data_IF_609807287816
#
_entry.id   IF_609807287816
#
_cell.length_a   1.000
_cell.length_b   1.000
_cell.length_c   1.000
_cell.angle_alpha   90.00
_cell.angle_beta   90.00
_cell.angle_gamma   90.00
#
_symmetry.space_group_name_H-M   'P 1'
#
loop_
_entity.id
_entity.type
_entity.pdbx_description
1 polymer ?
#
# COMPACT_ATOMS: atom_id res chain seq x y z
N UNK A 1 -7.44 -53.14 -25.33
CA UNK A 1 -6.14 -52.53 -25.21
C UNK A 1 -6.14 -50.79 -25.79
N UNK A 2 -6.34 -50.62 -27.32
CA UNK A 2 -6.18 -49.40 -27.27
C UNK A 2 -7.59 -49.07 -27.18
N UNK A 3 -8.80 -49.48 -26.59
CA UNK A 3 -9.84 -48.97 -26.28
C UNK A 3 -10.25 -48.54 -24.77
N UNK A 4 -9.38 -49.15 -24.03
CA UNK A 4 -8.59 -48.82 -22.74
C UNK A 4 -8.16 -47.57 -22.54
N UNK A 5 -6.97 -47.46 -23.24
CA UNK A 5 -6.18 -46.24 -23.18
C UNK A 5 -6.99 -45.00 -23.65
N UNK A 6 -7.89 -45.41 -24.54
CA UNK A 6 -8.90 -44.46 -25.08
C UNK A 6 -9.81 -43.42 -23.90
N UNK A 7 -10.28 -44.62 -23.22
CA UNK A 7 -11.14 -44.08 -22.25
C UNK A 7 -10.13 -43.55 -20.67
N UNK A 8 -8.95 -44.34 -20.34
CA UNK A 8 -8.60 -43.32 -19.34
C UNK A 8 -7.94 -41.80 -19.69
N UNK A 9 -7.45 -41.86 -21.31
CA UNK A 9 -7.46 -40.82 -21.56
C UNK A 9 -8.34 -39.72 -21.46
N UNK A 10 -9.24 -40.31 -21.71
CA UNK A 10 -10.96 -39.50 -21.80
C UNK A 10 -11.06 -39.13 -20.86
N UNK A 11 -11.16 -40.12 -19.40
CA UNK A 11 -11.74 -39.44 -18.25
C UNK A 11 -10.49 -38.84 -16.93
N UNK A 12 -9.08 -38.57 -17.70
CA UNK A 12 -7.99 -38.21 -17.13
C UNK A 12 -8.20 -36.32 -17.82
N UNK A 13 -8.81 -36.50 -18.85
CA UNK A 13 -9.26 -35.15 -19.78
C UNK A 13 -10.32 -34.52 -19.18
N UNK A 14 -11.49 -35.26 -18.55
CA UNK A 14 -12.39 -34.80 -18.25
C UNK A 14 -12.03 -34.78 -16.81
N UNK A 15 -11.43 -35.19 -15.84
CA UNK A 15 -11.22 -34.88 -14.80
C UNK A 15 -10.28 -33.37 -14.51
N UNK A 16 -9.56 -33.22 -15.37
CA UNK A 16 -8.61 -32.00 -15.89
C UNK A 16 -9.39 -30.88 -15.86
N UNK A 17 -10.49 -30.62 -17.10
CA UNK A 17 -10.97 -29.74 -17.05
C UNK A 17 -12.03 -29.46 -15.62
N UNK A 18 -12.46 -30.67 -15.36
CA UNK A 18 -13.60 -30.59 -13.79
C UNK A 18 -12.64 -29.83 -12.85
N UNK A 19 -11.30 -30.25 -12.84
CA UNK A 19 -10.46 -29.29 -11.69
C UNK A 19 -10.07 -28.01 -12.25
N UNK A 20 -10.03 -28.29 -13.33
CA UNK A 20 -10.09 -26.27 -14.16
C UNK A 20 -11.03 -25.58 -13.84
N UNK A 21 -12.05 -25.84 -13.74
CA UNK A 21 -13.29 -25.35 -13.45
C UNK A 21 -13.56 -24.95 -12.40
N UNK A 22 -13.35 -25.57 -11.36
CA UNK A 22 -13.24 -25.54 -9.68
C UNK A 22 -12.03 -24.48 -9.42
N UNK A 23 -10.99 -24.96 -10.29
CA UNK A 23 -10.06 -23.41 -9.76
C UNK A 23 -10.44 -22.29 -10.32
N UNK A 24 -11.55 -22.04 -11.90
CA UNK A 24 -12.00 -21.06 -12.03
C UNK A 24 -12.65 -20.58 -11.25
N UNK A 25 -14.27 -21.28 -10.80
CA UNK A 25 -14.65 -20.92 -9.72
C UNK A 25 -14.30 -20.42 -8.78
N UNK A 26 -13.12 -21.08 -7.93
CA UNK A 26 -12.39 -20.38 -6.88
C UNK A 26 -11.84 -18.66 -6.96
N UNK A 27 -12.04 -18.52 -8.40
CA UNK A 27 -11.17 -17.02 -8.44
C UNK A 27 -12.35 -16.32 -8.40
N UNK A 28 -12.55 -15.62 -7.42
CA UNK A 28 -13.48 -14.19 -7.22
C UNK A 28 -12.64 -12.87 -7.63
N UNK A 29 -13.57 -12.32 -8.28
CA UNK A 29 -13.00 -10.82 -8.37
C UNK A 29 -13.13 -10.01 -6.97
N UNK A 30 -11.53 -9.64 -6.72
CA UNK A 30 -11.89 -8.34 -5.79
C UNK A 30 -12.27 -7.13 -5.85
N UNK A 31 -13.38 -6.46 -5.27
CA UNK A 31 -14.11 -5.44 -5.05
C UNK A 31 -13.76 -4.07 -4.64
N UNK A 32 -13.24 -3.24 -5.39
CA UNK A 32 -12.71 -1.98 -4.20
C UNK A 32 -14.00 -1.44 -3.70
N UNK A 33 -13.38 -1.44 -2.16
CA UNK A 33 -15.00 -1.15 -1.67
C UNK A 33 -14.71 0.76 -0.79
N UNK A 34 -13.66 1.35 -1.36
CA UNK A 34 -13.03 2.60 -0.95
C UNK A 34 -11.68 2.81 -0.25
N UNK A 35 -11.57 4.21 -0.39
CA UNK A 35 -9.88 4.65 1.24
C UNK A 35 -10.43 5.00 2.39
N UNK A 36 -9.79 4.22 3.46
CA UNK A 36 -10.35 4.87 4.46
C UNK A 36 -8.98 6.24 4.58
N UNK A 37 -8.70 7.62 4.94
CA UNK A 37 -7.97 8.27 4.88
C UNK A 37 -7.80 9.00 6.25
N UNK A 38 -6.83 8.46 7.46
CA UNK A 38 -6.44 9.19 8.45
C UNK A 38 -5.38 9.93 9.12
N UNK A 39 -5.82 11.01 9.15
CA UNK A 39 -4.63 12.16 9.40
C UNK A 39 -4.55 12.51 10.85
N UNK A 40 -3.25 12.63 11.08
CA UNK A 40 -2.74 13.09 12.57
C UNK A 40 -1.59 14.16 12.47
N UNK A 41 -1.92 15.61 11.85
CA UNK A 41 -1.05 16.43 11.97
C UNK A 41 -0.21 15.98 10.81
N UNK A 42 0.97 15.75 10.99
CA UNK A 42 2.38 15.69 10.19
C UNK A 42 2.38 14.16 9.78
N UNK A 43 1.49 13.16 10.37
CA UNK A 43 0.92 11.67 9.86
C UNK A 43 0.03 11.24 9.51
N UNK A 44 -0.45 10.87 8.03
CA UNK A 44 -1.34 10.15 7.76
C UNK A 44 -1.01 8.25 7.57
N UNK A 45 -2.18 7.97 7.45
CA UNK A 45 -2.45 6.53 7.26
C UNK A 45 -3.51 6.40 6.72
N UNK A 46 -3.56 5.86 5.31
CA UNK A 46 -4.64 5.64 4.14
C UNK A 46 -4.44 4.19 4.08
N UNK A 47 -6.01 3.58 4.73
CA UNK A 47 -5.84 2.26 4.06
C UNK A 47 -7.21 1.72 3.23
N UNK A 48 -6.45 1.06 2.22
CA UNK A 48 -7.24 0.55 1.22
C UNK A 48 -8.74 -0.49 1.18
N UNK A 49 -9.73 -0.81 1.31
CA UNK A 49 -10.38 -1.49 1.90
C UNK A 49 -11.11 -2.57 0.04
N UNK A 50 -10.97 -3.81 0.06
CA UNK A 50 -11.43 -4.75 -0.80
C UNK A 50 -12.27 -5.78 -0.40
N UNK A 51 -13.32 -5.98 -0.96
CA UNK A 51 -13.81 -7.40 -0.74
C UNK A 51 -14.75 -8.19 -2.02
N UNK A 52 -14.74 -9.52 -1.76
CA UNK A 52 -15.11 -10.55 -2.86
C UNK A 52 -16.85 -10.66 -2.93
N UNK A 53 -17.06 -9.71 -1.86
CA UNK A 53 -18.83 -10.28 -1.86
C UNK A 53 -19.43 -8.86 -2.59
N UNK A 54 -20.13 -8.96 -3.06
CA UNK A 54 -20.58 -7.94 -4.13
C UNK A 54 -21.77 -7.46 -3.19
N UNK A 55 -22.54 -8.34 -2.72
CA UNK A 55 -23.80 -7.78 -2.15
C UNK A 55 -23.12 -6.86 -1.10
N UNK A 56 -21.82 -7.36 -0.15
CA UNK A 56 -21.43 -6.15 0.67
C UNK A 56 -20.56 -4.69 0.29
N UNK A 57 -20.12 -4.57 -0.97
CA UNK A 57 -19.63 -3.79 -1.52
C UNK A 57 -20.66 -2.18 -1.11
N UNK A 58 -21.67 -2.01 -1.48
CA UNK A 58 -22.32 -1.12 -1.69
C UNK A 58 -22.70 -0.74 0.28
N UNK A 59 -22.53 -1.47 1.16
CA UNK A 59 -22.95 -0.94 2.76
C UNK A 59 -21.64 -0.85 3.16
N UNK A 60 -20.25 -1.86 2.42
CA UNK A 60 -19.06 -0.94 2.74
C UNK A 60 -18.69 0.09 2.63
N UNK A 61 -18.99 0.46 1.15
CA UNK A 61 -18.72 1.57 0.18
C UNK A 61 -19.02 2.71 0.91
N UNK A 62 -20.90 2.73 1.55
CA UNK A 62 -21.70 3.94 2.24
C UNK A 62 -21.08 3.90 3.77
N UNK A 63 -20.02 2.83 4.32
CA UNK A 63 -19.88 3.19 5.61
C UNK A 63 -18.39 3.54 5.60
N UNK A 64 -17.70 3.37 4.36
CA UNK A 64 -16.29 4.14 3.86
C UNK A 64 -16.64 5.90 3.59
N UNK A 65 -17.63 5.94 3.33
CA UNK A 65 -18.08 7.33 2.95
C UNK A 65 -18.48 7.96 4.13
N UNK A 66 -19.48 7.52 4.90
CA UNK A 66 -19.84 7.94 6.45
C UNK A 66 -18.70 8.56 7.56
N UNK A 67 -17.51 7.20 7.47
CA UNK A 67 -16.12 7.25 8.15
C UNK A 67 -15.84 8.93 7.81
N UNK A 68 -15.32 8.61 6.75
CA UNK A 68 -14.28 9.57 5.70
C UNK A 68 -15.01 11.12 5.85
N UNK A 69 -16.25 11.24 6.19
CA UNK A 69 -17.25 12.31 6.21
C UNK A 69 -17.50 12.74 7.90
N UNK A 70 -17.12 11.61 9.02
CA UNK A 70 -17.12 12.06 10.25
C UNK A 70 -15.71 12.62 10.91
N UNK A 71 -15.57 14.33 10.89
CA UNK A 71 -14.71 15.02 11.24
C UNK A 71 -14.62 14.89 12.61
N UNK A 72 -15.18 13.88 13.36
CA UNK A 72 -14.93 13.94 14.83
C UNK A 72 -13.67 12.64 15.38
N UNK A 73 -12.66 13.58 16.14
CA UNK A 73 -11.61 13.11 16.78
C UNK A 73 -11.89 11.90 17.94
N UNK A 74 -12.96 11.21 17.58
CA UNK A 74 -13.77 10.24 18.52
C UNK A 74 -13.59 8.20 18.57
N UNK A 75 -13.51 8.31 17.19
CA UNK A 75 -13.16 6.71 17.42
C UNK A 75 -11.80 6.45 16.84
N UNK A 76 -11.14 5.64 18.43
CA UNK A 76 -10.08 5.37 18.49
C UNK A 76 -9.86 4.01 17.07
N UNK A 77 -8.63 4.15 16.58
CA UNK A 77 -8.55 3.55 15.57
C UNK A 77 -8.54 2.04 15.60
N UNK A 78 -8.63 1.69 17.01
CA UNK A 78 -8.61 0.05 16.82
C UNK A 78 -10.00 -0.31 17.05
N UNK A 79 -11.09 0.36 17.26
CA UNK A 79 -12.40 0.24 16.77
C UNK A 79 -12.69 0.29 15.14
N UNK A 80 -11.73 0.73 14.45
CA UNK A 80 -11.81 0.80 12.79
C UNK A 80 -11.56 -0.56 12.39
N UNK A 81 -10.27 -0.91 13.01
CA UNK A 81 -10.07 -2.17 12.18
C UNK A 81 -11.28 -3.32 12.80
N UNK A 82 -11.72 -2.85 14.18
CA UNK A 82 -12.48 -4.32 15.00
C UNK A 82 -13.72 -4.20 13.95
N UNK A 83 -14.17 -2.70 13.42
CA UNK A 83 -15.95 -3.07 13.15
C UNK A 83 -15.04 -3.53 11.17
N UNK A 84 -14.31 -3.17 11.13
CA UNK A 84 -14.30 -4.02 9.52
C UNK A 84 -13.82 -5.67 9.54
N UNK A 85 -13.02 -5.97 10.89
CA UNK A 85 -13.07 -7.18 10.99
C UNK A 85 -14.36 -8.13 11.43
N UNK A 86 -15.31 -7.30 11.97
CA UNK A 86 -16.45 -7.61 12.07
C UNK A 86 -17.40 -8.25 11.29
N UNK A 87 -16.76 -7.81 10.16
CA UNK A 87 -17.84 -8.15 8.31
C UNK A 87 -16.68 -8.80 8.31
N UNK A 88 -17.28 -10.01 8.65
CA UNK A 88 -16.18 -11.15 7.63
C UNK A 88 -16.35 -11.46 6.32
N UNK A 89 -16.19 -10.39 5.23
CA UNK A 89 -16.28 -10.15 3.95
C UNK A 89 -15.24 -9.28 3.54
N UNK A 90 -14.52 -8.33 4.84
CA UNK A 90 -13.40 -8.02 4.18
C UNK A 90 -12.19 -8.64 4.03
N UNK A 91 -11.32 -8.69 2.85
CA UNK A 91 -10.43 -9.75 2.37
C UNK A 91 -9.36 -8.79 2.55
N UNK A 92 -9.14 -7.77 2.18
CA UNK A 92 -7.38 -7.07 2.39
C UNK A 92 -7.74 -5.48 2.38
N UNK A 93 -6.76 -4.87 3.24
CA UNK A 93 -6.87 -4.12 3.54
C UNK A 93 -4.97 -3.29 3.64
N UNK A 94 -4.64 -3.03 2.45
CA UNK A 94 -3.08 -2.67 2.58
C UNK A 94 -3.57 -1.02 3.34
N UNK A 95 -2.07 -1.05 4.04
CA UNK A 95 -2.32 0.25 5.13
C UNK A 95 -0.83 1.15 4.42
N UNK A 96 -1.21 2.24 3.75
CA UNK A 96 0.23 3.35 3.01
C UNK A 96 -0.14 4.00 4.61
N UNK A 97 1.01 4.32 5.07
CA UNK A 97 1.61 5.08 5.88
C UNK A 97 2.68 6.35 5.60
N UNK A 98 2.37 7.63 6.07
CA UNK A 98 3.23 8.76 5.51
C UNK A 98 3.48 9.69 6.51
N UNK A 99 4.61 10.34 6.70
CA UNK A 99 4.75 11.13 7.73
C UNK A 99 6.07 12.32 7.32
N UNK A 100 6.10 13.22 7.71
CA UNK A 100 6.66 14.27 7.61
C UNK A 100 7.46 14.73 8.86
N UNK A 101 8.49 15.43 8.84
CA UNK A 101 9.34 16.09 9.76
C UNK A 101 9.74 17.11 9.60
N UNK A 102 10.03 18.07 9.58
CA UNK A 102 10.92 19.14 9.67
C UNK A 102 12.59 19.16 10.50
N UNK A 103 13.53 19.16 9.23
CA UNK A 103 14.95 18.58 10.25
C UNK A 103 15.54 20.59 9.99
N UNK A 104 15.15 21.09 9.27
CA UNK A 104 15.39 22.73 8.85
C UNK A 104 14.46 23.62 8.29
N UNK A 105 14.94 24.67 8.71
CA UNK A 105 13.37 25.93 8.18
C UNK A 105 13.26 25.58 6.34
N UNK A 106 13.61 24.81 5.96
CA UNK A 106 14.02 24.67 4.22
C UNK A 106 14.01 22.93 3.90
N UNK A 107 13.94 22.35 4.68
CA UNK A 107 14.56 20.85 4.97
C UNK A 107 13.46 19.96 5.42
N UNK A 108 12.44 18.79 4.36
CA UNK A 108 11.38 18.29 5.19
C UNK A 108 12.05 16.59 5.00
N UNK A 109 11.83 15.91 5.86
CA UNK A 109 12.29 14.36 5.68
C UNK A 109 10.95 13.69 6.29
N UNK A 110 10.95 13.14 4.78
CA UNK A 110 9.35 12.45 4.50
C UNK A 110 9.46 10.40 4.70
N UNK A 111 8.95 10.46 5.65
CA UNK A 111 9.00 8.83 5.78
C UNK A 111 7.72 8.22 5.23
N UNK A 112 7.79 6.85 5.08
CA UNK A 112 6.57 6.67 4.77
C UNK A 112 6.95 4.88 4.63
N UNK A 113 5.89 3.80 4.93
CA UNK A 113 5.55 2.68 4.86
C UNK A 113 4.53 2.00 3.98
N UNK A 114 4.71 0.60 3.21
CA UNK A 114 3.33 0.20 2.94
C UNK A 114 3.31 -1.15 3.78
N UNK A 115 2.30 -1.60 4.35
CA UNK A 115 2.01 -2.69 5.38
C UNK A 115 0.86 -3.22 4.69
N UNK A 116 0.66 -4.46 4.40
CA UNK A 116 -0.59 -5.76 4.50
C UNK A 116 -1.48 -5.73 5.06
N UNK A 117 -1.62 -5.27 6.34
CA UNK A 117 -2.67 -4.86 6.97
C UNK A 117 -2.00 -4.86 8.39
N UNK A 118 -3.44 -3.80 9.14
CA UNK A 118 -2.88 -3.86 10.50
C UNK A 118 -3.86 -4.86 11.68
N UNK A 119 -3.31 -5.72 12.44
CA UNK A 119 -4.43 -6.33 13.86
C UNK A 119 -5.10 -5.61 14.47
N UNK A 120 -5.50 -6.01 15.68
CA UNK A 120 -6.41 -5.49 16.62
C UNK A 120 -5.10 -4.31 17.33
N UNK A 121 -4.16 -4.67 17.89
CA UNK A 121 -3.45 -3.67 18.29
C UNK A 121 -2.33 -3.50 17.64
N UNK A 122 -2.80 -2.90 16.26
CA UNK A 122 -2.11 -1.78 15.54
C UNK A 122 -0.64 -2.24 14.48
N UNK A 123 -0.54 -3.60 14.89
CA UNK A 123 0.84 -4.35 14.62
C UNK A 123 0.36 -4.85 13.03
N UNK A 124 1.80 -4.89 12.42
CA UNK A 124 1.28 -5.89 10.89
C UNK A 124 0.73 -6.75 10.73
N UNK A 125 -0.34 -7.12 10.08
CA UNK A 125 -0.79 -8.06 10.02
C UNK A 125 -0.80 -8.99 8.74
N UNK A 126 -0.70 -10.51 8.78
CA UNK A 126 -0.93 -11.45 7.76
C UNK A 126 -1.83 -12.10 7.14
N UNK A 127 -2.44 -11.09 6.59
CA UNK A 127 -3.50 -11.83 6.02
C UNK A 127 -3.60 -12.50 4.49
N UNK A 128 -4.88 -13.05 4.21
CA UNK A 128 -4.72 -13.87 2.88
C UNK A 128 -4.28 -13.34 1.63
N UNK A 129 -4.00 -12.31 1.42
CA UNK A 129 -3.43 -11.19 0.54
C UNK A 129 -2.71 -10.72 1.22
N UNK A 130 -1.11 -10.71 -0.03
CA UNK A 130 -0.54 -9.50 -0.33
C UNK A 130 -0.12 -8.92 -1.18
N UNK A 131 0.46 -7.30 -0.99
CA UNK A 131 0.38 -6.58 -2.32
C UNK A 131 1.97 -7.57 -2.61
N UNK A 132 2.07 -7.39 -4.00
CA UNK A 132 3.21 -7.53 -4.67
C UNK A 132 3.73 -6.49 -5.92
N UNK A 133 5.17 -6.88 -6.48
CA UNK A 133 5.22 -5.93 -7.71
C UNK A 133 5.23 -4.62 -7.01
N UNK A 134 5.65 -4.10 -6.41
CA UNK A 134 5.15 -2.58 -5.60
C UNK A 134 6.14 -1.20 -6.30
N UNK A 135 6.05 -0.79 -6.67
CA UNK A 135 6.56 0.58 -7.14
C UNK A 135 5.59 2.00 -6.52
N UNK A 136 6.80 2.93 -6.19
CA UNK A 136 5.93 4.23 -5.58
C UNK A 136 6.63 5.30 -6.59
N UNK A 137 6.66 6.20 -7.23
CA UNK A 137 6.96 7.19 -8.24
C UNK A 137 6.39 9.11 -7.33
N UNK A 138 7.32 9.32 -7.15
CA UNK A 138 6.92 10.81 -6.21
C UNK A 138 7.16 12.09 -7.09
N UNK A 139 6.58 13.03 -6.60
CA UNK A 139 6.71 14.28 -7.69
C UNK A 139 6.76 15.19 -6.99
N UNK A 140 7.77 16.11 -6.67
CA UNK A 140 7.56 17.30 -5.83
C UNK A 140 7.80 18.57 -6.14
N UNK A 141 6.77 19.75 -5.98
CA UNK A 141 6.70 20.61 -6.86
C UNK A 141 7.10 22.15 -5.57
N UNK A 142 7.73 22.83 -6.20
CA UNK A 142 8.06 23.76 -5.13
C UNK A 142 9.29 23.21 -4.33
N UNK A 143 9.73 22.57 -4.46
CA UNK A 143 11.01 21.82 -3.62
C UNK A 143 11.75 21.07 -4.26
N UNK A 144 13.20 20.50 -4.40
CA UNK A 144 13.83 19.58 -4.72
C UNK A 144 14.20 18.37 -3.96
N UNK A 145 14.40 17.17 -4.38
CA UNK A 145 14.69 16.06 -4.05
C UNK A 145 15.86 15.83 -3.85
N UNK A 146 16.54 16.34 -2.54
CA UNK A 146 18.04 16.23 -2.04
C UNK A 146 18.68 14.45 -1.98
N UNK A 147 17.83 13.93 -1.33
CA UNK A 147 17.92 12.19 -1.31
C UNK A 147 17.05 11.65 -1.46
N UNK A 148 17.02 10.44 -1.70
CA UNK A 148 15.58 9.32 -2.10
C UNK A 148 16.17 7.51 -1.44
N UNK A 149 16.01 7.55 -0.56
CA UNK A 149 16.51 5.67 -0.23
C UNK A 149 15.29 4.88 0.02
N UNK A 150 15.27 3.64 -0.27
CA UNK A 150 14.60 2.85 0.37
C UNK A 150 14.75 1.95 1.86
N UNK A 151 14.21 2.71 2.82
CA UNK A 151 14.03 1.88 4.00
C UNK A 151 14.02 0.52 3.99
N UNK A 152 14.85 -0.15 4.76
CA UNK A 152 14.64 -1.10 4.71
C UNK A 152 14.47 -1.49 6.67
N UNK A 153 13.78 -2.10 6.79
CA UNK A 153 13.58 -2.56 8.36
C UNK A 153 14.96 -3.59 8.70
N UNK A 154 15.28 -2.89 9.55
CA UNK A 154 16.82 -3.44 10.41
C UNK A 154 16.27 -4.64 10.85
N UNK A 155 15.89 -5.47 9.93
CA UNK A 155 14.68 -6.64 10.18
C UNK A 155 15.40 -7.69 11.41
N UNK A 156 14.77 -8.31 12.62
CA UNK A 156 15.11 -9.52 13.37
C UNK A 156 16.55 -9.44 13.04
N UNK A 157 17.57 -8.75 13.42
CA UNK A 157 18.53 -8.73 14.78
C UNK A 157 18.35 -9.25 15.93
N UNK A 158 17.60 -10.17 16.44
CA UNK A 158 17.78 -10.77 17.57
C UNK A 158 18.91 -10.15 18.05
N UNK A 159 18.74 -9.54 19.19
CA UNK A 159 20.11 -8.80 19.57
C UNK A 159 20.98 -9.76 20.20
N UNK A 160 22.14 -10.56 18.76
CA UNK A 160 22.75 -11.20 19.09
C UNK A 160 23.96 -10.58 19.89
N UNK A 161 24.09 -10.93 21.08
CA UNK A 161 25.29 -10.09 22.10
C UNK A 161 26.30 -9.54 20.52
N UNK A 162 26.92 -8.55 21.35
CA UNK A 162 27.83 -8.01 20.56
C UNK A 162 29.29 -8.12 20.52
N UNK A 163 29.30 -8.94 19.83
CA UNK A 163 30.61 -9.71 20.00
C UNK A 163 31.10 -10.19 18.38
N UNK A 164 30.55 -10.39 17.10
CA UNK A 164 30.49 -10.93 15.74
C UNK A 164 29.91 -9.91 15.20
N UNK A 165 30.20 -8.73 14.82
CA UNK A 165 29.96 -7.71 13.52
C UNK A 165 30.13 -8.75 12.24
N UNK A 166 28.77 -9.50 12.05
CA UNK A 166 28.63 -10.25 10.58
C UNK A 166 28.64 -9.01 9.68
N UNK A 167 29.15 -8.77 8.62
CA UNK A 167 29.20 -7.99 7.69
C UNK A 167 27.96 -8.58 6.90
N UNK A 168 26.65 -8.80 7.41
CA UNK A 168 25.39 -8.73 6.38
C UNK A 168 25.47 -8.34 4.87
N UNK A 169 25.87 -9.11 3.81
CA UNK A 169 26.00 -8.93 2.34
C UNK A 169 24.53 -7.29 2.57
N UNK A 170 24.70 -6.27 1.85
CA UNK A 170 23.40 -5.68 1.35
C UNK A 170 23.02 -6.52 0.77
N UNK A 171 21.74 -6.62 0.73
CA UNK A 171 20.90 -7.60 -0.43
C UNK A 171 21.15 -6.58 -1.45
N UNK A 172 20.50 -7.17 -2.75
CA UNK A 172 20.81 -6.73 -3.86
C UNK A 172 19.27 -5.38 -4.12
N UNK A 173 19.42 -4.13 -3.40
CA UNK A 173 18.95 -3.62 -3.51
C UNK A 173 18.90 -2.44 -4.64
N UNK A 174 17.88 -2.18 -5.48
CA UNK A 174 17.44 -1.32 -6.36
C UNK A 174 17.60 0.32 -5.72
N UNK A 175 18.59 0.86 -5.71
CA UNK A 175 18.79 2.60 -5.58
C UNK A 175 17.55 3.51 -5.69
N UNK A 176 16.96 4.24 -5.20
CA UNK A 176 15.65 4.87 -5.69
C UNK A 176 16.90 5.52 -7.11
N UNK A 177 15.60 5.83 -8.19
CA UNK A 177 16.28 6.84 -9.33
C UNK A 177 15.80 7.96 -8.77
N UNK A 178 16.32 9.32 -8.97
CA UNK A 178 16.07 10.54 -8.58
C UNK A 178 15.92 10.95 -10.13
N UNK A 179 14.84 12.02 -10.46
CA UNK A 179 15.02 12.54 -12.26
C UNK A 179 14.34 13.88 -11.77
N UNK A 180 13.69 14.62 -13.14
CA UNK A 180 12.93 15.51 -13.17
C UNK A 180 13.68 16.89 -13.04
N UNK A 181 14.99 16.45 -13.01
CA UNK A 181 15.85 18.23 -13.02
C UNK A 181 15.79 17.86 -10.52
N UNK A 182 15.62 16.51 -10.09
CA UNK A 182 15.81 16.94 -8.85
C UNK A 182 14.49 16.71 -8.34
N UNK A 183 13.06 16.66 -8.82
CA UNK A 183 11.70 17.23 -8.59
C UNK A 183 11.06 15.89 -8.92
N UNK A 184 11.60 14.50 -9.18
CA UNK A 184 10.99 13.45 -8.93
C UNK A 184 11.96 11.70 -8.39
N UNK A 185 11.31 11.35 -7.76
CA UNK A 185 11.71 9.52 -7.25
C UNK A 185 11.04 8.85 -8.01
N UNK A 186 11.93 7.75 -7.88
CA UNK A 186 11.11 6.23 -8.49
C UNK A 186 11.90 5.25 -7.33
N UNK A 187 10.98 4.94 -6.99
CA UNK A 187 11.38 3.51 -5.93
C UNK A 187 10.63 2.14 -6.00
N UNK A 188 11.59 0.74 -6.13
CA UNK A 188 11.26 -0.25 -6.58
C UNK A 188 10.89 -0.68 -4.75
N UNK A 189 9.68 -1.68 -4.31
CA UNK A 189 9.54 -2.25 -3.36
C UNK A 189 9.38 -3.61 -3.52
N UNK A 190 10.85 -4.26 -4.45
CA UNK A 190 11.17 -5.08 -4.49
C UNK A 190 11.48 -6.61 -2.90
N UNK A 191 12.66 -5.81 -1.87
CA UNK A 191 13.08 -6.08 -0.68
C UNK A 191 12.80 -5.37 0.43
N UNK A 192 12.00 -4.34 0.30
CA UNK A 192 11.85 -3.14 1.32
C UNK A 192 10.11 -2.53 1.17
N UNK A 193 9.37 -2.16 1.92
CA UNK A 193 7.95 -1.91 2.55
C UNK A 193 7.84 -0.15 2.65
N UNK A 194 8.99 0.21 2.84
CA UNK A 194 9.78 1.19 3.77
C UNK A 194 10.45 2.51 2.78
N UNK A 195 9.96 4.11 2.66
CA UNK A 195 11.02 4.40 1.75
C UNK A 195 11.10 5.94 2.88
N UNK A 196 12.06 6.38 2.18
CA UNK A 196 12.58 7.90 2.94
C UNK A 196 13.03 8.89 1.59
N UNK A 197 12.36 10.19 1.51
CA UNK A 197 12.40 11.32 0.63
C UNK A 197 12.77 12.20 1.62
N UNK A 198 14.03 13.05 1.27
CA UNK A 198 14.52 14.36 1.44
C UNK A 198 14.33 15.26 0.48
N UNK A 199 13.49 16.54 1.28
CA UNK A 199 12.81 17.67 0.41
C UNK A 199 13.19 19.25 0.80
N UNK A 200 14.09 20.02 -0.15
CA UNK A 200 14.59 21.04 0.14
C UNK A 200 14.05 21.88 -0.56
N UNK A 201 13.61 22.89 0.17
CA UNK A 201 12.41 24.07 -0.93
C UNK A 201 13.17 25.38 -0.85
N UNK A 202 14.75 25.73 -0.29
CA UNK A 202 15.32 27.14 0.22
C UNK A 202 15.31 28.33 -1.35
N UNK A 203 15.17 27.10 -2.52
CA UNK A 203 15.49 27.80 -4.08
C UNK A 203 13.81 28.29 -4.02
N UNK A 204 12.56 28.00 -3.20
CA UNK A 204 11.35 27.96 -3.60
C UNK A 204 10.57 29.17 -2.93
N UNK A 205 9.89 29.89 -2.91
CA UNK A 205 8.60 30.81 -2.00
C UNK A 205 7.37 30.53 -1.71
N UNK A 206 7.07 29.00 -2.46
CA UNK A 206 5.63 28.19 -1.85
C UNK A 206 6.37 27.07 -1.24
N UNK A 207 5.74 26.77 0.22
CA UNK A 207 6.01 25.41 0.82
C UNK A 207 5.48 24.34 -0.51
N UNK A 208 6.53 23.33 -0.35
CA UNK A 208 6.64 21.60 -1.17
C UNK A 208 5.24 20.96 -1.06
N UNK A 209 4.69 20.90 -2.28
CA UNK A 209 3.82 19.89 -2.45
C UNK A 209 4.49 18.25 -3.01
N UNK A 210 3.80 17.30 -2.64
CA UNK A 210 4.59 16.30 -3.18
C UNK A 210 3.76 14.77 -3.44
N UNK A 211 3.57 14.69 -4.32
CA UNK A 211 2.19 13.49 -5.17
C UNK A 211 3.27 12.58 -4.76
N UNK A 212 2.70 11.23 -4.16
CA UNK A 212 3.06 9.51 -4.29
C UNK A 212 2.50 8.96 -5.06
N UNK A 213 2.67 7.99 -6.25
CA UNK A 213 1.24 7.70 -6.80
C UNK A 213 2.37 6.13 -6.30
N UNK A 214 1.68 5.06 -5.82
CA UNK A 214 1.87 3.62 -5.43
C UNK A 214 1.30 2.66 -6.48
N UNK A 215 2.24 1.70 -7.68
CA UNK A 215 1.73 1.16 -8.12
C UNK A 215 1.62 -0.58 -7.74
N UNK A 216 0.90 -1.23 -7.69
CA UNK A 216 0.77 -2.92 -7.35
C UNK A 216 0.34 -3.63 -7.42
N UNK A 217 0.57 -5.04 -7.06
CA UNK A 217 -0.34 -5.68 -7.26
C UNK A 217 -0.79 -6.55 -6.38
N UNK A 218 -2.10 -7.17 -5.94
CA UNK A 218 -2.76 -7.65 -5.07
C UNK A 218 -2.67 -9.49 -5.66
N UNK A 219 -2.18 -10.10 -4.82
CA UNK A 219 -2.22 -11.37 -5.04
C UNK A 219 -2.59 -12.67 -3.70
N UNK A 220 -3.21 -13.08 -4.21
CA UNK A 220 -3.92 -14.21 -3.09
C UNK A 220 -2.52 -14.82 -2.44
N UNK A 221 -2.58 -15.56 -1.27
CA UNK A 221 -1.26 -16.32 -0.59
C UNK A 221 -1.47 -17.62 -0.87
N UNK A 222 -2.34 -17.93 -0.77
CA UNK A 222 -2.88 -19.39 -1.57
C UNK A 222 -3.01 -19.73 -2.91
N UNK A 223 -2.08 -20.58 -3.10
CA UNK A 223 -1.40 -20.76 -4.36
C UNK A 223 -2.76 -21.44 -5.06
N UNK A 224 -3.34 -21.97 -4.38
CA UNK A 224 -4.79 -22.57 -4.78
C UNK A 224 -6.31 -21.23 -4.79
N UNK A 225 -6.01 -20.17 -4.44
CA UNK A 225 -7.24 -18.92 -4.50
C UNK A 225 -6.04 -18.09 -5.69
N UNK A 226 -6.97 -18.32 -7.06
CA UNK A 226 -6.60 -17.25 -8.28
C UNK A 226 -7.20 -15.52 -7.66
N UNK A 227 -7.54 -15.61 -6.91
CA UNK A 227 -8.01 -13.62 -6.69
C UNK A 227 -6.83 -13.24 -6.89
N UNK A 228 -6.98 -12.25 -7.64
CA UNK A 228 -5.59 -11.25 -7.74
C UNK A 228 -6.11 -9.64 -8.58
N UNK A 229 -5.59 -8.19 -8.02
CA UNK A 229 -5.56 -7.18 -8.55
C UNK A 229 -4.44 -6.64 -9.37
N UNK A 230 -4.32 -6.71 -10.61
CA UNK A 230 -3.31 -6.17 -11.08
C UNK A 230 -2.70 -4.82 -11.96
N UNK A 231 -1.74 -4.03 -11.08
CA UNK A 231 -1.73 -2.34 -11.34
C UNK A 231 -2.77 -1.70 -10.87
N UNK A 232 -2.76 -2.23 -9.94
CA UNK A 232 -4.02 -1.16 -9.11
C UNK A 232 -2.81 0.11 -8.42
N UNK A 233 -3.49 1.19 -8.05
CA UNK A 233 -2.74 2.11 -7.91
C UNK A 233 -3.79 3.11 -7.04
N UNK A 234 -2.53 3.80 -5.86
CA UNK A 234 -3.18 4.76 -5.16
C UNK A 234 -2.47 6.30 -5.54
N UNK A 235 -2.95 7.23 -5.31
CA UNK A 235 -2.48 8.74 -5.61
C UNK A 235 -2.88 9.95 -4.31
N UNK A 236 -1.42 10.19 -3.73
CA UNK A 236 -1.76 10.66 -2.81
C UNK A 236 -0.82 11.83 -2.92
N UNK A 237 -1.78 13.24 -2.59
CA UNK A 237 -1.02 14.74 -3.01
C UNK A 237 -0.92 15.10 -1.49
N UNK A 238 -0.02 14.84 -0.93
CA UNK A 238 0.59 16.07 0.50
C UNK A 238 0.91 17.46 -0.08
N UNK A 239 0.22 18.28 0.69
CA UNK A 239 0.48 19.56 0.92
C UNK A 239 1.02 20.16 2.04
N UNK A 240 2.15 20.66 1.80
CA UNK A 240 2.76 21.44 3.39
C UNK A 240 2.50 22.71 3.69
N UNK A 241 2.49 22.93 4.81
CA UNK A 241 1.75 24.23 5.22
C UNK A 241 2.39 24.31 6.79
N UNK A 242 2.08 25.78 7.07
CA UNK A 242 2.59 26.02 9.08
C UNK A 242 1.30 26.05 9.12
N UNK A 243 0.92 25.86 10.35
CA UNK A 243 -0.29 25.80 11.49
C UNK A 243 -0.47 27.87 12.14
N UNK A 244 -1.32 27.68 12.55
CA UNK A 244 -1.09 29.08 13.11
C UNK A 244 -0.61 29.48 14.17
N UNK A 245 0.04 28.60 14.76
CA UNK A 245 1.54 28.86 15.52
C UNK A 245 2.93 28.39 14.99
N UNK A 246 2.53 28.40 13.60
CA UNK A 246 4.25 28.63 12.74
C UNK A 246 4.57 27.35 13.17
N UNK A 247 4.18 25.72 13.43
CA UNK A 247 4.35 24.66 13.47
C UNK A 247 4.07 24.07 11.86
N UNK A 248 5.04 22.96 11.60
CA UNK A 248 4.52 22.12 10.24
C UNK A 248 3.57 21.09 10.13
N UNK A 249 2.54 21.56 9.44
CA UNK A 249 1.33 20.90 9.10
C UNK A 249 1.60 20.57 8.00
N UNK A 250 0.98 18.87 7.54
CA UNK A 250 0.18 18.67 6.26
C UNK A 250 -0.73 18.28 6.05
N UNK A 251 -1.73 18.47 4.57
CA UNK A 251 -2.83 18.15 4.24
C UNK A 251 -2.43 17.37 3.08
N UNK A 252 -3.73 16.20 3.27
CA UNK A 252 -3.18 14.96 2.51
C UNK A 252 -4.84 14.70 1.50
N UNK A 253 -4.99 14.89 0.41
CA UNK A 253 -5.75 14.77 -0.66
C UNK A 253 -5.49 13.58 -1.21
N UNK A 254 -6.61 12.19 -1.61
CA UNK A 254 -6.63 10.78 -2.23
C UNK A 254 -7.12 11.33 -3.41
N UNK A 255 -6.15 11.79 -4.53
CA UNK A 255 -6.43 11.48 -6.02
C UNK A 255 -6.92 10.46 -6.62
N UNK A 256 -8.11 10.40 -7.06
CA UNK A 256 -8.97 9.26 -8.00
C UNK A 256 -7.97 8.62 -8.95
N UNK A 257 -7.16 7.44 -8.58
CA UNK A 257 -6.32 6.95 -9.76
C UNK A 257 -7.56 5.89 -10.76
N UNK A 258 -7.79 5.84 -11.93
CA UNK A 258 -8.81 4.96 -12.52
C UNK A 258 -7.72 3.85 -12.67
N UNK A 259 -8.16 3.21 -12.39
CA UNK A 259 -7.81 1.90 -12.72
C UNK A 259 -7.71 1.42 -14.02
N UNK A 260 -7.08 0.75 -14.50
CA UNK A 260 -7.23 0.67 -16.29
C UNK A 260 -8.06 0.14 -16.69
N UNK A 261 -9.05 -1.15 -16.05
CA UNK A 261 -9.95 -1.52 -16.61
C UNK A 261 -11.41 -1.05 -16.32
N UNK A 262 -11.29 0.81 -16.08
CA UNK A 262 -12.62 0.99 -16.25
C UNK A 262 -13.15 1.74 -17.70
N UNK A 263 -12.30 1.04 -18.92
CA UNK A 263 -12.32 1.36 -20.23
C UNK A 263 -12.43 0.39 -20.83
N UNK A 264 -13.58 -0.73 -20.36
CA UNK A 264 -14.20 -1.61 -21.43
C UNK A 264 -15.61 -1.70 -21.37
#
# INVERSE_FOLDING_TARGET
>A
MKVVIGIVLISLVILGLIAYMILMLNAREMIFCGDLKNENGTNAQITRVYTTDLNANETLSEIIVKMNESDTESVQKSDITEVLAQYQNIIYAPVFTISVTQADSSTYIIDGQVLNGLDENGDPASPDYRHSKMQLNTVVTNGRIIAAQNVYDAGTAEAQDIQDVVFTERQRVIDPIVTGADSEAAFAFQDCDSFRVIVNSSDFTQMPSITFVYVYNVDAVNPLDFTQISNDSLAVKMDLSHDNNGKLAASYELIKTVTADAQQ
#
